data_IF_177572493083
#
_entry.id   IF_177572493083
#
_cell.length_a   1.000
_cell.length_b   1.000
_cell.length_c   1.000
_cell.angle_alpha   90.00
_cell.angle_beta   90.00
_cell.angle_gamma   90.00
#
_symmetry.space_group_name_H-M   'P 1'
#
loop_
_entity.id
_entity.type
_entity.pdbx_description
1 polymer ?
#
# COMPACT_ATOMS: atom_id res chain seq x y z
N UNK A 1 36.32 -28.96 -40.34
CA UNK A 1 35.64 -29.44 -39.37
C UNK A 1 35.90 -30.16 -38.28
N UNK A 2 35.60 -29.94 -36.26
CA UNK A 2 34.26 -28.94 -36.31
C UNK A 2 35.05 -28.04 -35.06
N UNK A 3 34.70 -26.83 -34.83
CA UNK A 3 34.72 -26.39 -33.11
C UNK A 3 33.93 -26.76 -32.40
N UNK A 4 34.61 -27.43 -31.03
CA UNK A 4 33.44 -26.86 -30.01
C UNK A 4 33.88 -26.00 -28.66
N UNK A 5 33.35 -24.82 -28.80
CA UNK A 5 33.90 -23.61 -27.74
C UNK A 5 33.75 -23.91 -26.48
N UNK A 6 33.99 -23.79 -25.66
CA UNK A 6 34.20 -23.43 -24.17
C UNK A 6 32.48 -23.00 -23.41
N UNK A 7 31.87 -23.50 -23.03
CA UNK A 7 31.03 -22.90 -22.68
C UNK A 7 31.46 -21.94 -21.60
N UNK A 8 31.42 -20.88 -21.42
CA UNK A 8 31.54 -19.36 -21.21
C UNK A 8 29.94 -19.13 -20.51
N UNK A 9 29.45 -19.99 -19.43
CA UNK A 9 28.22 -19.53 -18.81
C UNK A 9 28.25 -17.59 -18.85
N UNK A 10 27.02 -17.27 -19.90
CA UNK A 10 26.77 -15.66 -19.96
C UNK A 10 26.13 -14.93 -18.27
N UNK A 11 26.89 -14.64 -17.63
CA UNK A 11 26.06 -14.67 -16.26
C UNK A 11 25.35 -13.38 -17.00
N UNK A 12 24.30 -13.67 -17.37
CA UNK A 12 23.04 -12.53 -18.17
C UNK A 12 22.03 -12.26 -16.82
N UNK A 13 21.95 -12.54 -15.67
CA UNK A 13 21.33 -12.36 -14.37
C UNK A 13 22.05 -13.00 -12.98
N UNK A 14 23.01 -12.09 -13.24
CA UNK A 14 23.76 -11.99 -11.80
C UNK A 14 23.08 -10.42 -10.85
N UNK A 15 21.86 -11.21 -10.57
CA UNK A 15 20.98 -10.41 -9.68
C UNK A 15 22.31 -9.70 -8.45
N UNK A 16 22.73 -8.63 -8.27
CA UNK A 16 23.31 -8.24 -7.36
C UNK A 16 22.58 -7.95 -6.43
N UNK A 17 21.83 -8.24 -5.15
CA UNK A 17 20.82 -8.03 -4.08
C UNK A 17 21.36 -6.65 -3.35
N UNK A 18 20.41 -6.00 -4.11
CA UNK A 18 20.69 -4.64 -3.14
C UNK A 18 20.47 -4.85 -1.88
N UNK A 19 20.86 -4.15 -0.89
CA UNK A 19 20.15 -4.05 0.23
C UNK A 19 19.23 -3.07 0.39
N UNK A 20 18.39 -3.88 1.31
CA UNK A 20 16.72 -3.24 1.29
C UNK A 20 16.61 -1.91 2.34
N UNK A 21 16.01 -1.14 1.75
CA UNK A 21 15.67 0.39 2.55
C UNK A 21 14.42 0.61 2.56
N UNK A 22 14.11 1.63 3.65
CA UNK A 22 12.36 2.18 3.40
C UNK A 22 13.25 3.47 3.44
N UNK A 23 12.29 4.48 2.60
CA UNK A 23 12.71 5.55 2.43
C UNK A 23 11.38 6.53 2.10
N UNK A 24 11.55 7.74 2.98
CA UNK A 24 10.59 8.36 3.31
C UNK A 24 10.70 9.88 2.11
N UNK A 25 9.93 10.42 1.68
CA UNK A 25 10.32 11.27 0.41
C UNK A 25 8.99 12.46 0.89
N UNK A 26 8.94 13.61 1.04
CA UNK A 26 8.08 15.32 0.96
C UNK A 26 7.57 14.88 -0.92
N UNK A 27 6.42 15.00 -1.18
CA UNK A 27 5.83 15.44 -2.84
C UNK A 27 5.18 16.54 -2.41
N UNK A 28 5.18 17.00 -3.07
CA UNK A 28 4.90 18.69 -3.77
C UNK A 28 2.88 17.90 -4.01
N UNK A 29 2.56 19.19 -4.10
CA UNK A 29 0.97 18.69 -4.74
C UNK A 29 1.03 19.35 -6.27
N UNK A 30 2.02 19.51 -6.67
CA UNK A 30 1.84 19.59 -8.01
C UNK A 30 2.00 18.28 -9.01
N UNK A 31 2.12 18.88 -10.30
CA UNK A 31 2.84 17.77 -10.99
C UNK A 31 3.94 17.72 -11.54
N UNK A 32 4.90 17.48 -10.64
CA UNK A 32 6.68 17.68 -10.50
C UNK A 32 7.12 16.25 -10.17
N UNK A 33 8.19 16.16 -10.77
CA UNK A 33 9.16 14.76 -10.38
C UNK A 33 9.53 14.89 -9.24
N UNK A 34 9.51 16.17 -8.54
CA UNK A 34 10.63 16.28 -7.95
C UNK A 34 10.06 15.81 -6.49
N UNK A 35 11.07 15.37 -5.87
CA UNK A 35 10.64 14.67 -4.08
C UNK A 35 11.81 15.11 -3.76
N UNK A 36 11.82 15.66 -2.23
CA UNK A 36 12.66 16.03 -1.25
C UNK A 36 12.87 14.51 -0.22
N UNK A 37 13.84 14.16 -0.21
CA UNK A 37 14.33 13.03 0.59
C UNK A 37 14.38 13.17 2.02
N UNK A 38 13.84 12.49 2.72
CA UNK A 38 13.24 13.17 4.31
C UNK A 38 14.07 12.32 5.27
N UNK A 39 13.97 10.80 4.61
CA UNK A 39 14.66 9.40 5.92
C UNK A 39 14.42 8.39 4.70
N UNK A 40 15.81 8.15 5.20
CA UNK A 40 16.29 6.39 5.13
C UNK A 40 16.50 5.94 6.09
N UNK A 41 15.64 4.45 5.84
CA UNK A 41 16.67 3.56 7.37
C UNK A 41 17.02 2.18 6.59
N UNK A 42 18.30 1.79 6.40
CA UNK A 42 18.59 -0.02 5.79
C UNK A 42 17.56 -0.69 6.75
N UNK A 43 17.34 -1.97 6.27
CA UNK A 43 16.77 -2.45 6.38
C UNK A 43 17.14 -4.08 6.67
N UNK A 44 17.22 -4.33 8.22
CA UNK A 44 17.94 -5.60 8.68
C UNK A 44 17.09 -7.00 8.41
N UNK A 45 17.55 -7.52 8.02
CA UNK A 45 17.44 -9.33 7.36
C UNK A 45 16.45 -9.70 8.41
N UNK A 46 15.62 -10.08 8.21
CA UNK A 46 14.12 -10.09 8.70
C UNK A 46 13.51 -9.40 9.77
N UNK A 47 13.51 -7.93 9.53
CA UNK A 47 13.13 -6.73 9.73
C UNK A 47 11.33 -6.64 9.96
N UNK A 48 10.69 -6.34 10.49
CA UNK A 48 9.32 -5.99 10.28
C UNK A 48 9.05 -4.66 9.96
N UNK A 49 8.93 -4.85 8.55
CA UNK A 49 8.95 -3.44 7.25
C UNK A 49 7.93 -2.36 8.24
N UNK A 50 6.22 -3.14 8.53
CA UNK A 50 5.22 -2.44 9.28
C UNK A 50 5.88 -1.59 10.38
N UNK A 51 6.71 -2.22 11.41
CA UNK A 51 6.93 -2.17 12.48
C UNK A 51 7.93 -0.22 12.06
N UNK A 52 9.21 -1.14 11.14
CA UNK A 52 10.39 0.09 10.85
C UNK A 52 9.77 0.95 10.08
N UNK A 53 8.23 1.11 9.29
CA UNK A 53 8.00 1.88 8.52
C UNK A 53 7.19 2.80 9.51
N UNK A 54 6.49 2.21 10.55
CA UNK A 54 5.54 3.40 11.50
C UNK A 54 6.53 3.65 12.32
N UNK A 55 7.44 3.65 13.15
CA UNK A 55 8.82 4.01 13.71
C UNK A 55 9.40 5.01 12.70
N UNK A 56 9.41 5.00 11.81
CA UNK A 56 10.17 6.20 10.59
C UNK A 56 9.32 7.30 10.28
N UNK A 57 7.88 7.12 10.04
CA UNK A 57 6.88 8.11 9.87
C UNK A 57 6.79 8.65 10.81
N UNK A 58 6.62 8.45 12.17
CA UNK A 58 6.37 8.61 13.48
C UNK A 58 7.52 9.81 13.75
N UNK A 59 8.83 9.59 13.57
CA UNK A 59 10.23 10.71 13.70
C UNK A 59 9.83 11.64 13.06
N UNK A 60 9.27 11.23 11.64
CA UNK A 60 9.44 12.17 10.50
C UNK A 60 8.33 13.14 10.94
N UNK A 61 6.71 12.73 11.23
CA UNK A 61 5.93 13.48 11.84
C UNK A 61 6.07 14.90 13.20
N UNK A 62 6.45 13.77 13.99
CA UNK A 62 7.60 14.66 15.54
C UNK A 62 8.23 15.44 14.56
N UNK A 63 9.39 15.77 13.70
CA UNK A 63 10.13 16.48 13.26
C UNK A 63 9.95 17.86 12.61
N UNK A 64 8.42 17.43 12.11
CA UNK A 64 7.77 18.40 10.95
C UNK A 64 6.55 19.20 12.37
N UNK A 65 6.01 18.85 13.38
CA UNK A 65 5.45 19.01 14.44
C UNK A 65 6.57 20.07 15.21
N UNK A 66 7.27 19.48 15.40
CA UNK A 66 8.35 20.23 16.57
C UNK A 66 9.00 21.56 15.65
N UNK A 67 9.39 21.38 14.31
CA UNK A 67 9.76 22.41 13.32
C UNK A 67 8.55 23.76 12.91
N UNK A 68 7.01 23.26 13.54
CA UNK A 68 5.67 24.66 13.06
C UNK A 68 5.69 23.98 11.61
N UNK A 69 6.18 23.24 11.20
CA UNK A 69 5.56 22.38 9.36
C UNK A 69 4.17 22.32 9.83
N UNK A 70 3.54 21.66 10.68
CA UNK A 70 2.34 21.34 10.99
C UNK A 70 1.49 22.02 12.36
N UNK A 71 0.63 22.66 12.73
CA UNK A 71 0.10 22.83 13.74
C UNK A 71 -1.22 22.72 13.99
N UNK A 72 -1.60 22.33 14.77
CA UNK A 72 -3.61 21.54 15.49
C UNK A 72 -4.26 22.85 14.46
N UNK A 73 -4.87 22.37 13.62
CA UNK A 73 -5.94 23.05 12.59
C UNK A 73 -5.87 22.35 11.24
N UNK A 74 -4.16 22.44 11.02
CA UNK A 74 -3.93 22.21 10.16
C UNK A 74 -4.79 20.72 9.16
N UNK A 75 -4.83 20.37 8.27
CA UNK A 75 -5.27 19.50 7.60
C UNK A 75 -4.17 17.91 8.31
N UNK A 76 -4.74 16.72 8.03
CA UNK A 76 -4.11 15.61 8.40
C UNK A 76 -2.44 15.83 7.51
N UNK A 77 -1.56 15.04 7.58
CA UNK A 77 -0.35 14.81 7.09
C UNK A 77 -1.06 13.43 6.42
N UNK A 78 -1.07 13.69 4.73
CA UNK A 78 -0.87 12.69 3.67
C UNK A 78 0.21 11.71 3.91
N UNK A 79 -0.10 10.34 4.28
CA UNK A 79 1.49 9.42 3.72
C UNK A 79 1.07 8.46 2.74
N UNK A 80 1.92 8.53 1.49
CA UNK A 80 1.29 7.59 0.56
C UNK A 80 2.08 6.49 0.47
N UNK A 81 1.19 5.28 0.41
CA UNK A 81 2.59 3.60 0.93
C UNK A 81 2.30 3.26 -0.71
N UNK A 82 3.17 2.58 -1.07
CA UNK A 82 3.52 2.03 -2.44
C UNK A 82 2.25 0.43 -2.15
N UNK A 83 2.57 -0.72 -2.93
CA UNK A 83 1.34 -1.84 -2.78
C UNK A 83 2.29 -2.30 -2.33
N UNK A 84 3.90 -2.46 -2.06
CA UNK A 84 4.47 -3.15 -1.13
C UNK A 84 4.52 -3.13 0.52
N UNK A 85 3.60 -2.46 0.50
CA UNK A 85 3.72 -1.80 1.74
C UNK A 85 2.21 -2.32 2.93
N UNK A 86 2.20 -3.05 4.14
CA UNK A 86 0.86 -3.51 4.63
C UNK A 86 0.11 -1.91 5.65
N UNK A 87 -0.71 -1.28 4.62
CA UNK A 87 -1.20 -0.25 4.45
C UNK A 87 -2.31 0.10 5.78
N UNK A 88 -3.05 -1.10 6.25
CA UNK A 88 -4.34 -1.41 7.61
C UNK A 88 -3.03 -1.59 8.62
N UNK A 89 -2.30 -2.23 8.28
CA UNK A 89 -1.38 -2.25 9.62
C UNK A 89 -0.46 -1.06 10.02
N UNK A 90 0.43 -0.40 9.29
CA UNK A 90 0.70 0.64 9.13
C UNK A 90 -0.21 1.70 9.93
N UNK A 91 -1.42 1.85 9.08
CA UNK A 91 -2.42 2.89 9.71
C UNK A 91 -2.81 2.57 11.32
N UNK A 92 -3.08 1.41 11.89
CA UNK A 92 -2.87 1.07 12.87
C UNK A 92 -2.01 1.40 13.57
N UNK A 93 -0.85 1.49 13.38
CA UNK A 93 0.56 1.66 14.49
C UNK A 93 0.75 3.14 14.40
N UNK A 94 0.26 4.23 13.46
CA UNK A 94 -0.16 5.20 13.13
C UNK A 94 -0.65 6.31 14.23
N UNK A 95 -1.82 5.20 14.59
CA UNK A 95 -3.24 5.57 15.09
C UNK A 95 -3.15 6.46 16.36
N UNK A 96 -3.49 8.10 16.93
CA UNK A 96 -3.08 9.09 17.28
C UNK A 96 -2.34 10.06 17.15
N UNK A 97 -1.55 10.16 15.93
CA UNK A 97 -0.68 11.26 15.18
C UNK A 97 -1.56 11.51 14.07
N UNK A 98 -1.45 12.89 13.88
CA UNK A 98 -2.41 13.97 12.72
C UNK A 98 -1.89 12.91 11.27
N UNK A 99 -2.35 12.25 10.86
CA UNK A 99 -1.85 11.41 9.55
C UNK A 99 -2.86 10.64 9.33
N UNK A 100 -3.01 11.15 7.95
CA UNK A 100 -4.25 9.92 6.88
C UNK A 100 -3.27 9.05 5.78
N UNK A 101 -3.39 8.08 6.18
CA UNK A 101 -3.08 6.65 5.34
C UNK A 101 -3.32 6.36 4.44
N UNK A 102 -2.68 6.81 2.68
CA UNK A 102 -3.36 6.21 1.77
C UNK A 102 -2.07 5.02 1.16
N UNK A 103 -3.09 3.72 0.74
CA UNK A 103 -2.04 2.58 0.34
C UNK A 103 -2.59 2.02 -1.05
N UNK A 104 -1.63 2.38 -1.77
CA UNK A 104 -1.94 1.73 -3.09
C UNK A 104 -1.68 0.30 -3.31
N UNK A 105 -2.94 -0.83 -3.55
CA UNK A 105 -3.22 -2.10 -3.05
C UNK A 105 -2.75 -2.48 -4.24
N UNK A 106 -2.02 -4.20 -3.89
CA UNK A 106 -1.92 -5.04 -5.29
C UNK A 106 -2.76 -5.19 -5.91
N UNK A 107 -2.61 -5.45 -7.42
CA UNK A 107 -3.95 -5.68 -8.68
C UNK A 107 -4.50 -7.35 -8.31
N UNK A 108 -3.61 -8.15 -7.67
CA UNK A 108 -3.55 -9.35 -7.10
C UNK A 108 -4.21 -9.94 -6.47
N UNK A 109 -4.97 -8.76 -5.19
CA UNK A 109 -5.32 -8.65 -3.79
C UNK A 109 -6.82 -9.56 -4.33
N UNK A 110 -7.56 -10.20 -3.31
CA UNK A 110 -8.82 -10.66 -3.10
C UNK A 110 -9.68 -10.08 -2.13
N UNK A 111 -10.09 -8.97 -2.08
CA UNK A 111 -10.57 -8.80 -0.89
C UNK A 111 -12.24 -9.66 -0.46
N UNK A 112 -12.62 -9.69 0.68
CA UNK A 112 -13.96 -10.06 0.76
C UNK A 112 -14.75 -8.97 1.29
N UNK A 113 -16.28 -9.08 0.68
CA UNK A 113 -17.35 -7.94 1.40
C UNK A 113 -17.76 -8.39 2.95
N UNK A 114 -18.24 -7.53 3.78
CA UNK A 114 -19.01 -7.81 5.03
C UNK A 114 -19.90 -9.21 4.80
N UNK A 115 -19.50 -9.71 5.67
CA UNK A 115 -20.23 -11.23 5.64
C UNK A 115 -22.25 -10.94 5.66
N UNK A 116 -22.83 -11.76 5.36
CA UNK A 116 -24.58 -11.07 5.36
C UNK A 116 -24.74 -11.25 6.75
N UNK A 117 -25.57 -10.40 7.02
CA UNK A 117 -26.32 -10.31 8.17
C UNK A 117 -27.16 -11.75 8.63
N UNK A 118 -27.35 -11.90 9.90
CA UNK A 118 -27.97 -13.08 10.00
C UNK A 118 -29.13 -13.13 9.92
N UNK A 119 -30.00 -12.21 9.76
CA UNK A 119 -31.44 -12.31 9.14
C UNK A 119 -30.95 -12.56 7.48
N UNK A 120 -30.58 -12.25 6.63
CA UNK A 120 -29.93 -11.84 5.30
C UNK A 120 -29.57 -13.37 5.09
N UNK A 121 -28.99 -13.63 5.92
CA UNK A 121 -28.45 -15.40 5.56
C UNK A 121 -29.46 -16.02 5.83
N UNK A 122 -30.76 -16.12 6.75
CA UNK A 122 -31.27 -17.66 7.01
C UNK A 122 -32.36 -16.97 5.83
N UNK A 123 -32.89 -16.02 5.39
CA UNK A 123 -34.03 -15.48 4.23
C UNK A 123 -33.16 -16.56 2.90
N UNK A 124 -32.23 -15.85 2.63
CA UNK A 124 -31.51 -16.96 1.61
C UNK A 124 -31.33 -18.36 1.74
N UNK A 125 -30.94 -18.70 3.11
CA UNK A 125 -31.18 -20.18 3.04
C UNK A 125 -31.98 -20.42 4.54
N UNK A 126 -32.99 -21.28 3.93
CA UNK A 126 -34.43 -21.37 4.27
C UNK A 126 -34.44 -22.88 5.48
N UNK A 127 -33.31 -23.46 4.57
CA UNK A 127 -33.15 -24.82 5.66
C UNK A 127 -32.02 -24.95 6.11
N UNK A 128 -31.51 -23.77 7.13
CA UNK A 128 -30.48 -23.23 7.84
C UNK A 128 -29.03 -23.80 7.12
N UNK A 129 -28.20 -23.47 8.13
CA UNK A 129 -26.54 -23.47 7.67
C UNK A 129 -26.11 -22.83 8.46
N UNK A 130 -24.75 -22.92 8.50
CA UNK A 130 -23.72 -21.86 9.52
C UNK A 130 -23.55 -21.26 8.42
N UNK A 131 -23.74 -19.51 9.05
CA UNK A 131 -23.43 -18.33 8.29
C UNK A 131 -22.07 -17.89 7.85
N UNK A 132 -21.61 -17.62 6.45
CA UNK A 132 -20.31 -17.40 6.48
C UNK A 132 -19.71 -16.40 7.13
N UNK A 133 -17.76 -16.35 7.15
CA UNK A 133 -17.43 -15.55 8.16
C UNK A 133 -17.31 -14.24 7.24
N UNK A 134 -17.21 -14.57 6.18
CA UNK A 134 -17.07 -13.16 4.75
C UNK A 134 -18.24 -13.19 4.01
N UNK A 135 -18.50 -12.22 3.33
CA UNK A 135 -19.13 -12.23 1.91
C UNK A 135 -17.92 -12.77 0.74
N UNK A 136 -19.11 -12.30 -0.32
CA UNK A 136 -18.51 -12.73 -1.63
C UNK A 136 -17.32 -12.25 -2.06
N UNK A 137 -16.41 -12.63 -2.55
CA UNK A 137 -15.20 -12.16 -3.33
C UNK A 137 -15.40 -10.56 -4.14
N UNK A 138 -14.18 -9.86 -3.62
CA UNK A 138 -14.16 -8.85 -4.43
C UNK A 138 -12.53 -9.24 -4.92
N UNK A 139 -12.36 -9.52 -6.43
CA UNK A 139 -11.22 -9.55 -6.70
C UNK A 139 -10.59 -8.37 -7.88
N UNK A 140 -9.73 -8.14 -7.52
CA UNK A 140 -8.98 -6.90 -8.29
C UNK A 140 -8.28 -6.93 -9.72
N UNK A 141 -8.12 -8.23 -9.89
CA UNK A 141 -7.83 -8.89 -11.31
C UNK A 141 -9.12 -9.18 -12.21
N UNK A 142 -10.46 -9.05 -11.50
CA UNK A 142 -11.44 -9.88 -11.98
C UNK A 142 -12.94 -8.77 -11.67
N UNK A 143 -12.94 -8.23 -12.99
CA UNK A 143 -14.47 -7.63 -12.91
C UNK A 143 -15.76 -7.93 -13.02
N UNK A 144 -15.63 -9.17 -13.18
CA UNK A 144 -17.04 -9.89 -13.25
C UNK A 144 -17.30 -10.17 -11.43
N UNK A 145 -16.17 -10.20 -10.66
CA UNK A 145 -16.50 -9.80 -9.51
C UNK A 145 -17.22 -8.53 -8.63
N UNK A 146 -16.38 -7.65 -9.20
CA UNK A 146 -16.57 -6.08 -8.57
C UNK A 146 -18.23 -5.66 -8.01
N UNK A 147 -19.49 -6.23 -8.96
CA UNK A 147 -20.53 -5.53 -8.85
C UNK A 147 -20.85 -3.95 -8.70
N UNK A 148 -21.53 -3.58 -8.77
CA UNK A 148 -21.81 -1.74 -8.60
C UNK A 148 -21.24 -1.42 -8.00
N UNK A 149 -20.70 -0.54 -8.42
CA UNK A 149 -19.28 1.10 -7.69
C UNK A 149 -20.39 1.44 -6.35
N UNK A 150 -19.81 1.32 -5.73
CA UNK A 150 -20.09 2.17 -4.37
C UNK A 150 -19.66 3.74 -4.28
N UNK A 151 -18.55 3.87 -4.65
CA UNK A 151 -18.61 5.16 -5.28
C UNK A 151 -17.53 5.45 -6.29
N UNK A 152 -17.14 6.17 -7.69
CA UNK A 152 -16.69 7.01 -8.54
C UNK A 152 -15.50 8.25 -8.32
N UNK A 153 -14.44 8.04 -8.07
CA UNK A 153 -13.93 9.57 -8.58
C UNK A 153 -13.26 9.39 -9.88
N UNK A 154 -13.30 10.68 -10.54
CA UNK A 154 -13.08 11.23 -11.73
C UNK A 154 -12.17 12.24 -11.44
N UNK A 155 -10.96 11.88 -11.78
CA UNK A 155 -9.79 13.18 -12.04
C UNK A 155 -9.23 13.44 -13.84
N UNK A 156 -9.88 14.69 -13.92
CA UNK A 156 -9.52 15.27 -15.70
C UNK A 156 -8.19 15.50 -15.21
N UNK A 157 -7.59 14.53 -15.96
CA UNK A 157 -6.37 14.19 -16.33
C UNK A 157 -6.06 15.10 -17.87
N UNK A 158 -5.90 15.90 -17.91
CA UNK A 158 -5.36 16.73 -19.12
C UNK A 158 -4.21 16.90 -19.57
N UNK A 159 -3.74 15.70 -20.15
CA UNK A 159 -2.50 15.68 -20.85
C UNK A 159 -1.90 17.36 -21.35
N UNK A 160 -1.08 17.51 -20.53
CA UNK A 160 -0.68 19.45 -21.20
C UNK A 160 0.28 19.02 -22.60
N UNK A 161 -0.05 19.25 -23.45
CA UNK A 161 0.49 18.96 -24.79
C UNK A 161 1.34 20.36 -24.86
#
# INVERSE_FOLDING_TARGET
MRNRPRRRGSGKHQMMPGWPYSVVVALETCRTSWSAFLDPVRLAPGADLAEVTADQVRQVVERLVASGQWSAGDPEILIVLDAGYDAPRIARLLSGLPVDVLGRTRSDRVMRRPAPSREEFLLANPKGGRPPKHGGEFVFGDPSTWGAEQAATVTDTRLDG
#
